data_IF_363665787159
#
_entry.id   IF_363665787159
#
_cell.length_a   1.000
_cell.length_b   1.000
_cell.length_c   1.000
_cell.angle_alpha   90.00
_cell.angle_beta   90.00
_cell.angle_gamma   90.00
#
_symmetry.space_group_name_H-M   'P 1'
#
loop_
_entity.id
_entity.type
_entity.pdbx_description
1 polymer ?
#
# COMPACT_ATOMS: atom_id res chain seq x y z
N UNK A 1 1.92 -9.48 15.86
CA UNK A 1 2.18 -10.27 14.59
C UNK A 1 2.72 -10.03 13.37
N UNK A 2 3.81 -9.91 13.26
CA UNK A 2 4.06 -9.81 11.87
C UNK A 2 3.67 -10.56 10.51
N UNK A 3 2.84 -9.64 9.81
CA UNK A 3 1.84 -9.96 8.73
C UNK A 3 2.60 -9.92 7.87
N UNK A 4 3.14 -11.07 7.34
CA UNK A 4 3.96 -11.21 6.19
C UNK A 4 3.10 -11.45 4.47
N UNK A 5 2.83 -10.28 4.10
CA UNK A 5 2.21 -10.05 3.18
C UNK A 5 2.80 -10.01 1.94
N UNK A 6 2.68 -10.77 0.97
CA UNK A 6 3.19 -10.85 -0.52
C UNK A 6 3.18 -9.20 -1.12
N UNK A 7 4.03 -8.77 -2.20
CA UNK A 7 3.59 -7.43 -2.87
C UNK A 7 2.57 -7.46 -3.80
N UNK A 8 2.04 -9.00 -4.01
CA UNK A 8 0.81 -9.04 -4.82
C UNK A 8 -0.90 -8.76 -4.10
N UNK A 9 -0.54 -9.19 -2.43
CA UNK A 9 -1.45 -8.78 -1.44
C UNK A 9 -1.53 -7.39 -1.31
N UNK A 10 -0.46 -6.54 -1.02
CA UNK A 10 -0.10 -5.02 -1.10
C UNK A 10 -0.90 -4.36 -2.06
N UNK A 11 -0.13 -5.02 -3.30
CA UNK A 11 -0.84 -4.01 -4.40
C UNK A 11 -1.92 -4.06 -5.11
N UNK A 12 -2.56 -5.37 -5.05
CA UNK A 12 -4.16 -5.25 -4.90
C UNK A 12 -4.93 -4.37 -4.10
N UNK A 13 -4.38 -4.68 -2.62
CA UNK A 13 -5.49 -3.79 -1.92
C UNK A 13 -5.57 -2.38 -2.09
N UNK A 14 -3.84 -1.54 -2.25
CA UNK A 14 -3.76 -0.66 -2.85
C UNK A 14 -4.56 0.19 -4.30
N UNK A 15 -4.88 -0.84 -5.00
CA UNK A 15 -5.85 -0.91 -6.27
C UNK A 15 -7.73 -0.35 -5.67
N UNK A 16 -7.63 -2.12 -4.87
CA UNK A 16 -9.04 -1.89 -4.76
C UNK A 16 -9.43 -0.31 -3.83
N UNK A 17 -8.82 -0.01 -3.48
CA UNK A 17 -8.70 1.08 -2.12
C UNK A 17 -8.91 2.50 -2.99
N UNK A 18 -7.90 2.31 -3.76
CA UNK A 18 -7.60 3.61 -4.76
C UNK A 18 -7.30 4.78 -3.60
N UNK A 19 -6.02 4.70 -2.75
CA UNK A 19 -6.05 5.81 -1.94
C UNK A 19 -5.84 7.05 -2.56
N UNK A 20 -5.04 6.95 -3.60
CA UNK A 20 -4.53 8.24 -4.49
C UNK A 20 -5.47 9.05 -5.59
N UNK A 21 -6.69 8.18 -5.78
CA UNK A 21 -7.59 8.46 -7.18
C UNK A 21 -7.08 8.36 -8.47
N UNK A 22 -6.00 7.29 -8.54
CA UNK A 22 -5.22 7.25 -9.55
C UNK A 22 -6.10 7.24 -11.12
N UNK A 23 -7.47 6.88 -11.19
CA UNK A 23 -8.13 6.52 -11.91
C UNK A 23 -7.63 4.83 -12.66
N UNK A 24 -6.95 4.57 -11.93
CA UNK A 24 -6.46 2.89 -12.55
C UNK A 24 -7.72 1.96 -12.80
N UNK A 25 -9.09 1.98 -12.15
CA UNK A 25 -9.71 0.62 -12.22
C UNK A 25 -10.26 1.17 -14.07
N UNK A 26 -9.96 1.84 -14.86
CA UNK A 26 -10.50 2.75 -16.41
C UNK A 26 -9.72 1.69 -16.98
N UNK A 27 -8.29 1.22 -16.97
CA UNK A 27 -6.95 1.39 -18.19
C UNK A 27 -6.43 -0.01 -17.67
N UNK A 28 -7.10 -0.82 -16.81
CA UNK A 28 -6.65 -2.11 -16.16
C UNK A 28 -4.48 -1.53 -16.05
N UNK A 29 -4.40 -0.50 -15.04
CA UNK A 29 -3.07 -0.70 -14.90
C UNK A 29 -2.74 -0.58 -13.57
N UNK A 30 -2.53 -1.89 -13.23
CA UNK A 30 -2.05 -2.83 -12.25
C UNK A 30 -0.74 -2.52 -11.50
N UNK A 31 0.26 -2.17 -12.39
CA UNK A 31 1.93 -1.57 -12.23
C UNK A 31 2.40 -0.36 -11.53
N UNK A 32 1.54 -0.02 -10.80
CA UNK A 32 1.30 1.62 -10.27
C UNK A 32 1.75 0.81 -9.01
N UNK A 33 0.83 0.79 -8.17
CA UNK A 33 1.25 -0.26 -6.82
C UNK A 33 2.24 -0.94 -6.75
N UNK A 34 2.88 -1.99 -7.93
CA UNK A 34 2.95 -3.55 -7.57
C UNK A 34 4.69 -2.64 -7.30
N UNK A 35 5.07 -1.60 -7.80
CA UNK A 35 6.69 -0.99 -6.93
C UNK A 35 6.40 -0.60 -5.45
N UNK A 36 5.04 -0.06 -4.98
CA UNK A 36 5.13 0.26 -4.06
C UNK A 36 4.73 -1.00 -3.25
N UNK A 37 4.18 -2.03 -3.00
CA UNK A 37 4.07 -3.01 -2.63
C UNK A 37 5.58 -4.12 -2.48
N UNK A 38 5.92 -3.77 -3.40
CA UNK A 38 7.69 -4.78 -3.39
C UNK A 38 8.33 -4.23 -2.38
N UNK A 39 8.69 -2.74 -1.97
CA UNK A 39 9.43 -2.27 -1.13
C UNK A 39 8.81 -1.94 0.24
N UNK A 40 7.31 -2.10 0.22
CA UNK A 40 6.55 -2.11 1.71
C UNK A 40 6.73 -3.60 2.17
N UNK A 41 6.92 -4.52 1.33
CA UNK A 41 7.43 -5.93 1.51
C UNK A 41 8.58 -6.26 2.03
N UNK A 42 9.78 -5.49 1.52
CA UNK A 42 10.89 -5.49 1.80
C UNK A 42 11.18 -4.56 3.45
N UNK A 43 10.25 -3.42 3.61
CA UNK A 43 10.12 -2.43 4.99
C UNK A 43 10.01 -3.64 5.93
N UNK A 44 8.49 -4.39 5.44
CA UNK A 44 7.94 -5.45 6.33
C UNK A 44 8.91 -6.40 6.82
N UNK A 45 9.63 -7.00 6.05
CA UNK A 45 10.78 -7.92 6.47
C UNK A 45 12.23 -7.09 7.48
N UNK A 46 12.36 -5.36 7.02
CA UNK A 46 13.12 -5.00 7.93
C UNK A 46 12.81 -4.84 9.18
N UNK A 47 11.61 -5.43 9.64
CA UNK A 47 11.01 -5.37 10.79
C UNK A 47 10.31 -4.02 11.35
N UNK A 48 9.52 -3.57 10.09
CA UNK A 48 8.44 -2.05 10.16
C UNK A 48 7.40 -2.80 10.28
N UNK A 49 6.68 -2.29 11.04
CA UNK A 49 4.92 -2.22 10.73
C UNK A 49 4.18 -2.05 9.42
N UNK A 50 3.02 -2.92 8.97
CA UNK A 50 2.64 -2.46 7.81
C UNK A 50 2.16 -0.93 7.55
N UNK A 51 1.61 -0.47 8.66
CA UNK A 51 1.21 1.12 8.70
C UNK A 51 2.16 2.46 8.31
N UNK A 52 3.32 1.62 9.07
CA UNK A 52 4.84 2.72 8.78
C UNK A 52 5.40 2.66 7.32
N UNK A 53 5.51 1.28 6.63
CA UNK A 53 5.91 0.62 5.98
C UNK A 53 5.04 1.35 4.30
N UNK A 54 3.56 1.28 4.59
CA UNK A 54 2.78 1.67 3.67
C UNK A 54 2.77 2.95 3.69
N UNK A 55 2.74 4.13 4.78
CA UNK A 55 2.71 5.66 5.05
C UNK A 55 3.84 6.44 4.43
N UNK A 56 5.42 5.39 4.64
CA UNK A 56 6.50 6.45 4.07
C UNK A 56 6.47 5.84 2.40
N UNK A 57 6.01 4.57 2.28
CA UNK A 57 6.43 4.50 0.75
C UNK A 57 4.93 5.36 -0.18
N UNK A 58 3.90 5.33 0.07
CA UNK A 58 2.94 5.97 -0.78
C UNK A 58 3.46 7.83 -0.32
N UNK A 59 4.07 8.04 0.76
CA UNK A 59 4.35 9.51 1.05
C UNK A 59 5.52 9.64 0.08
N UNK A 60 6.34 9.14 -0.04
CA UNK A 60 8.02 8.93 -0.50
C UNK A 60 7.19 8.68 -2.21
N UNK A 61 6.35 8.26 -2.83
CA UNK A 61 5.89 7.58 -4.41
C UNK A 61 5.43 8.75 -5.10
N UNK A 62 3.99 9.47 -4.03
CA UNK A 62 3.60 10.18 -4.35
C UNK A 62 3.48 11.34 -4.04
N UNK A 63 4.44 12.02 -3.06
CA UNK A 63 4.32 13.09 -2.08
C UNK A 63 5.92 13.19 -2.38
N UNK A 64 7.05 12.80 -2.79
CA UNK A 64 8.19 13.10 -2.74
C UNK A 64 8.37 13.11 -1.27
N UNK A 65 8.00 12.58 -0.35
CA UNK A 65 8.79 12.94 1.58
C UNK A 65 7.35 13.24 2.06
N UNK A 66 6.34 14.20 1.56
CA UNK A 66 5.78 14.94 2.09
C UNK A 66 4.15 14.50 2.87
N UNK A 67 3.81 15.09 3.79
CA UNK A 67 3.59 14.27 4.27
C UNK A 67 1.52 14.92 3.74
N UNK A 68 1.04 13.68 3.95
CA UNK A 68 -0.60 13.47 2.76
C UNK A 68 -1.43 12.60 4.41
N UNK A 69 -3.09 12.84 4.10
CA UNK A 69 -3.87 13.01 4.91
C UNK A 69 -4.05 11.15 4.60
N UNK A 70 -3.09 10.48 5.59
CA UNK A 70 -3.15 8.53 6.25
C UNK A 70 -4.25 8.31 6.16
N UNK A 71 -5.75 9.01 6.46
CA UNK A 71 -6.78 8.56 6.40
C UNK A 71 -7.33 7.81 5.29
N UNK A 72 -6.52 8.69 3.97
CA UNK A 72 -6.85 7.78 2.88
C UNK A 72 -6.31 6.65 2.02
N UNK A 73 -5.29 5.84 3.43
CA UNK A 73 -4.90 4.55 3.44
C UNK A 73 -5.81 3.72 3.93
N UNK A 74 -7.01 3.89 5.19
CA UNK A 74 -7.82 3.42 5.88
C UNK A 74 -8.24 2.48 4.96
N UNK A 75 -8.75 2.46 4.20
CA UNK A 75 -9.42 1.43 3.07
C UNK A 75 -8.70 0.44 3.07
N UNK A 76 -7.40 0.44 2.57
CA UNK A 76 -6.47 -0.06 1.92
C UNK A 76 -5.59 -0.87 3.62
N UNK A 77 -5.95 -0.59 4.77
CA UNK A 77 -5.18 -1.28 6.20
C UNK A 77 -6.58 -2.16 6.43
N UNK A 78 -7.64 -1.53 5.92
CA UNK A 78 -9.03 -2.59 5.85
C UNK A 78 -8.72 -4.08 5.24
N UNK A 79 -8.68 -3.75 4.03
CA UNK A 79 -9.19 -4.78 3.19
C UNK A 79 -7.63 -5.60 3.69
N UNK A 80 -6.41 -4.63 4.16
CA UNK A 80 -5.51 -5.99 4.58
C UNK A 80 -5.10 -6.81 5.86
N UNK A 81 -6.32 -5.80 6.81
CA UNK A 81 -6.39 -7.18 7.84
C UNK A 81 -7.85 -7.76 7.71
N UNK A 82 -8.49 -7.36 6.86
CA UNK A 82 -10.00 -8.00 6.78
C UNK A 82 -10.01 -9.45 5.73
N UNK A 83 -8.96 -9.48 4.75
CA UNK A 83 -8.84 -10.55 3.98
C UNK A 83 -8.01 -11.54 3.95
N UNK A 84 -7.31 -11.33 4.73
CA UNK A 84 -6.22 -12.51 5.33
C UNK A 84 -5.77 -12.99 6.55
N UNK A 85 -7.09 -12.94 7.78
CA UNK A 85 -6.87 -13.53 8.57
C UNK A 85 -7.42 -14.85 8.73
#
# INVERSE_FOLDING_TARGET
>A
MNANFTPKQISKALFEADPMNTCCRENDCFDEYDRVAQTVTERLAEGLSLDQALVEEVSKWFFDGAHFDVSRLTLAFKLLREDWQ
#
